data_IF_564598200984
#
_entry.id   IF_564598200984
#
_cell.length_a   1.000
_cell.length_b   1.000
_cell.length_c   1.000
_cell.angle_alpha   90.00
_cell.angle_beta   90.00
_cell.angle_gamma   90.00
#
_symmetry.space_group_name_H-M   'P 1'
#
loop_
_entity.id
_entity.type
_entity.pdbx_description
1 polymer ?
#
# COMPACT_ATOMS: atom_id res chain seq x y z
N UNK A 1 7.64 19.26 -4.56
CA UNK A 1 6.66 19.68 -4.23
C UNK A 1 6.82 19.25 -2.52
N UNK A 2 6.04 19.40 -1.94
CA UNK A 2 5.76 19.11 -0.53
C UNK A 2 6.24 17.51 -0.48
N UNK A 3 5.36 16.55 -1.11
CA UNK A 3 5.88 15.53 -0.99
C UNK A 3 7.15 15.37 -0.74
N UNK A 4 8.21 15.88 -1.87
CA UNK A 4 9.36 15.58 -1.82
C UNK A 4 10.54 16.26 -0.26
N UNK A 5 9.69 17.00 0.13
CA UNK A 5 10.27 17.45 1.72
C UNK A 5 10.36 16.34 2.67
N UNK A 6 8.94 16.03 2.67
CA UNK A 6 8.77 14.58 3.36
C UNK A 6 9.59 13.02 3.13
N UNK A 7 9.81 13.37 1.78
CA UNK A 7 9.93 11.68 1.23
C UNK A 7 12.03 11.88 1.80
N UNK A 8 12.64 13.55 1.96
CA UNK A 8 13.89 13.76 2.44
C UNK A 8 14.15 13.66 3.99
N UNK A 9 12.80 14.00 4.59
CA UNK A 9 13.12 14.25 5.73
C UNK A 9 13.33 12.37 6.72
N UNK A 10 12.22 11.76 5.93
CA UNK A 10 12.41 10.35 6.80
C UNK A 10 13.59 9.56 6.33
N UNK A 11 14.08 9.95 4.70
CA UNK A 11 15.32 9.23 4.62
C UNK A 11 16.79 9.78 5.48
N UNK A 12 16.62 10.80 5.44
CA UNK A 12 17.53 11.71 6.35
C UNK A 12 17.66 11.08 7.47
N UNK A 13 16.41 11.02 8.51
CA UNK A 13 16.28 10.66 9.39
C UNK A 13 16.69 9.54 9.55
N UNK A 14 16.41 8.84 8.58
CA UNK A 14 16.54 6.86 8.90
C UNK A 14 18.24 6.69 8.56
N UNK A 15 19.22 7.82 8.00
CA UNK A 15 20.25 7.74 7.67
C UNK A 15 21.19 8.09 8.72
N UNK A 16 20.77 9.23 9.52
CA UNK A 16 20.87 9.82 10.20
C UNK A 16 20.64 9.12 12.10
N UNK A 17 20.30 7.84 12.09
CA UNK A 17 19.85 7.83 13.37
C UNK A 17 21.36 7.77 14.32
N UNK A 18 21.49 7.97 15.50
CA UNK A 18 22.40 6.86 16.45
C UNK A 18 22.39 5.66 16.59
N UNK A 19 23.72 5.65 16.18
CA UNK A 19 23.67 3.62 16.70
C UNK A 19 23.18 2.60 17.31
N UNK A 20 22.63 3.11 18.61
CA UNK A 20 21.66 2.62 19.31
C UNK A 20 20.32 3.34 19.41
N UNK A 21 20.02 3.85 17.97
CA UNK A 21 18.50 3.81 18.21
C UNK A 21 17.79 3.34 17.28
N UNK A 22 16.47 2.97 17.16
CA UNK A 22 16.25 2.41 16.21
C UNK A 22 14.24 2.93 16.19
N UNK A 23 14.10 3.08 14.20
CA UNK A 23 12.89 3.76 14.57
C UNK A 23 11.80 2.15 14.56
N UNK A 24 10.70 2.97 15.77
CA UNK A 24 10.03 1.74 16.24
C UNK A 24 8.47 1.48 15.55
N UNK A 25 8.03 2.54 14.78
CA UNK A 25 7.02 2.62 14.44
C UNK A 25 6.65 3.97 13.18
N UNK A 26 6.17 3.85 12.62
CA UNK A 26 5.76 5.10 11.55
C UNK A 26 4.28 5.34 11.72
N UNK A 27 3.53 6.49 12.40
CA UNK A 27 2.79 6.87 12.36
C UNK A 27 2.20 8.16 11.49
N UNK A 28 1.12 7.67 10.57
CA UNK A 28 0.61 9.18 9.66
C UNK A 28 -0.86 9.16 10.54
N UNK A 29 -0.79 10.99 10.91
CA UNK A 29 -2.12 11.30 11.09
C UNK A 29 -2.83 12.31 9.96
N UNK A 30 -4.18 12.05 9.83
CA UNK A 30 -5.01 12.88 9.39
C UNK A 30 -6.34 13.42 9.80
N UNK A 31 -7.13 14.71 9.67
CA UNK A 31 -8.09 15.14 10.07
C UNK A 31 -9.16 14.51 9.87
N UNK A 32 -10.35 13.78 10.58
CA UNK A 32 -11.46 13.15 10.01
C UNK A 32 -12.70 13.72 9.38
N UNK A 33 -12.17 15.01 9.52
CA UNK A 33 -12.99 16.67 8.90
C UNK A 33 -13.15 16.64 7.41
N UNK A 34 -11.45 16.91 7.58
CA UNK A 34 -10.88 16.92 5.80
C UNK A 34 -10.81 15.52 5.17
N UNK A 35 -10.63 14.83 6.01
CA UNK A 35 -10.33 13.42 5.19
C UNK A 35 -10.80 12.84 3.96
N UNK A 36 -12.21 13.11 3.40
CA UNK A 36 -12.54 12.88 2.22
C UNK A 36 -12.58 13.94 1.64
N UNK A 37 -12.54 15.27 1.89
CA UNK A 37 -12.42 15.84 0.79
C UNK A 37 -11.04 16.09 0.73
N UNK A 38 -10.04 15.55 1.34
CA UNK A 38 -8.63 15.56 0.38
C UNK A 38 -8.58 14.49 -0.71
N UNK A 39 -9.34 13.20 -0.09
CA UNK A 39 -9.28 12.19 -0.29
C UNK A 39 -9.97 12.39 -2.08
N UNK A 40 -10.88 13.38 -2.65
CA UNK A 40 -11.19 13.93 -3.42
C UNK A 40 -10.18 14.94 -4.76
N UNK A 41 -10.07 15.76 -3.38
CA UNK A 41 -9.27 16.80 -4.36
C UNK A 41 -7.42 15.95 -4.84
N UNK A 42 -7.63 15.84 -6.03
CA UNK A 42 -5.99 15.09 -7.08
C UNK A 42 -4.78 15.56 -6.22
N UNK A 43 -4.59 16.36 -5.90
CA UNK A 43 -3.28 17.08 -5.38
C UNK A 43 -3.50 17.03 -4.12
N UNK A 44 -4.45 16.84 -3.02
CA UNK A 44 -4.13 16.33 -1.40
C UNK A 44 -4.37 15.05 -1.28
N UNK A 45 -5.45 14.30 -2.28
CA UNK A 45 -4.96 12.91 -2.02
C UNK A 45 -3.79 12.27 -2.64
N UNK A 46 -2.77 12.89 -3.38
CA UNK A 46 -1.42 12.18 -3.58
C UNK A 46 -0.53 12.34 -2.64
N UNK A 47 -0.63 13.23 -1.56
CA UNK A 47 -0.32 13.59 -0.56
C UNK A 47 -0.32 12.84 0.70
N UNK A 48 -1.88 12.64 0.83
CA UNK A 48 -2.14 11.33 1.57
C UNK A 48 -1.72 10.17 1.55
N UNK A 49 -1.83 9.81 0.06
CA UNK A 49 -1.13 8.25 -0.24
C UNK A 49 0.02 8.02 -0.21
N UNK A 50 1.02 9.26 -0.08
CA UNK A 50 2.45 9.25 0.28
C UNK A 50 2.33 9.25 1.46
N UNK A 51 1.81 9.34 2.10
CA UNK A 51 2.16 9.68 3.45
C UNK A 51 1.32 8.22 4.29
N UNK A 52 0.48 7.71 3.91
CA UNK A 52 -0.32 5.93 3.91
C UNK A 52 0.71 5.27 3.65
N UNK A 53 1.30 5.08 2.83
CA UNK A 53 2.37 4.32 1.94
C UNK A 53 3.76 4.02 2.70
N UNK A 54 4.17 4.36 3.52
CA UNK A 54 5.07 4.84 4.50
C UNK A 54 4.79 4.76 5.91
N UNK A 55 3.73 4.46 6.32
CA UNK A 55 2.90 4.11 7.84
C UNK A 55 2.59 2.84 8.51
N UNK A 56 2.93 3.00 9.30
CA UNK A 56 2.03 1.20 9.77
C UNK A 56 0.92 1.14 9.95
N UNK A 57 0.50 2.40 10.54
CA UNK A 57 -0.49 3.09 11.53
C UNK A 57 -1.20 4.37 10.87
N UNK A 58 -2.39 4.45 10.42
CA UNK A 58 -2.64 5.73 10.23
C UNK A 58 -4.03 5.86 11.38
N UNK A 59 -4.08 7.10 12.39
CA UNK A 59 -5.11 7.34 12.98
C UNK A 59 -5.74 9.22 12.12
N UNK A 60 -7.38 8.47 12.08
CA UNK A 60 -7.84 9.60 12.05
C UNK A 60 -8.40 10.32 13.04
N UNK A 61 -8.10 11.37 13.27
CA UNK A 61 -8.35 12.38 14.36
C UNK A 61 -9.81 13.54 14.37
N UNK A 62 -10.25 13.18 15.41
CA UNK A 62 -11.97 13.79 15.27
C UNK A 62 -12.81 13.42 14.27
N UNK A 63 -12.85 11.96 14.56
CA UNK A 63 -13.41 10.88 13.87
C UNK A 63 -15.25 10.45 13.73
N UNK A 64 -15.45 11.89 14.61
CA UNK A 64 -17.01 11.96 14.63
C UNK A 64 -17.60 12.32 13.31
N UNK A 65 -16.90 12.59 12.65
CA UNK A 65 -16.70 14.10 11.23
C UNK A 65 -16.73 12.21 9.99
N UNK A 66 -16.21 11.28 10.46
CA UNK A 66 -16.05 10.17 9.70
C UNK A 66 -16.71 8.69 10.46
N UNK A 67 -17.56 9.38 10.92
CA UNK A 67 -18.05 7.92 12.42
C UNK A 67 -19.13 7.24 11.63
N UNK A 68 -19.46 6.67 10.28
CA UNK A 68 -20.19 5.98 9.62
C UNK A 68 -19.59 5.25 8.59
N UNK A 69 -20.56 4.10 8.59
CA UNK A 69 -20.32 2.88 7.19
C UNK A 69 -19.93 3.43 5.89
N UNK A 70 -20.42 4.64 5.71
CA UNK A 70 -20.06 4.82 4.12
C UNK A 70 -18.31 5.77 3.70
N UNK A 71 -18.71 6.52 5.19
CA UNK A 71 -17.24 7.26 5.48
C UNK A 71 -15.74 5.94 5.57
N UNK A 72 -16.15 5.46 6.25
CA UNK A 72 -15.09 4.74 7.02
C UNK A 72 -14.82 3.48 5.95
N UNK A 73 -15.80 3.31 4.83
CA UNK A 73 -15.28 2.25 3.95
C UNK A 73 -14.53 2.84 2.88
N UNK A 74 -15.00 4.34 2.58
CA UNK A 74 -14.67 5.49 1.29
C UNK A 74 -13.16 5.65 1.83
N UNK A 75 -12.92 5.86 3.36
CA UNK A 75 -11.47 6.15 3.84
C UNK A 75 -10.34 4.84 3.86
N UNK A 76 -10.67 3.43 4.60
CA UNK A 76 -10.36 2.06 3.89
C UNK A 76 -9.91 1.87 2.73
N UNK A 77 -10.43 2.39 1.94
CA UNK A 77 -10.48 2.06 0.23
C UNK A 77 -9.51 2.53 -0.02
N UNK A 78 -9.30 4.08 0.48
CA UNK A 78 -7.83 4.94 0.21
C UNK A 78 -6.84 4.72 0.84
N UNK A 79 -7.14 4.25 1.79
CA UNK A 79 -6.09 3.24 3.06
C UNK A 79 -4.87 2.05 2.06
N UNK A 80 -6.30 1.68 1.39
CA UNK A 80 -5.63 0.10 1.26
C UNK A 80 -5.14 0.42 -0.57
N UNK A 81 -5.48 1.41 -1.26
CA UNK A 81 -4.55 1.98 -2.86
C UNK A 81 -3.29 2.42 -2.24
N UNK A 82 -3.05 3.03 -1.19
CA UNK A 82 -1.70 3.37 -0.64
C UNK A 82 -0.66 1.96 -0.18
N UNK A 83 -1.30 1.10 0.79
CA UNK A 83 -0.86 0.32 1.70
C UNK A 83 -1.70 -0.70 2.35
N UNK A 84 -1.85 -1.48 1.94
CA UNK A 84 -2.39 -2.85 2.39
C UNK A 84 -2.20 -3.49 4.14
N UNK A 85 -0.74 -2.94 4.28
CA UNK A 85 -0.39 -3.18 5.67
C UNK A 85 -0.68 -2.09 6.70
N UNK A 86 -0.55 -1.18 6.75
CA UNK A 86 -1.32 -0.03 7.02
C UNK A 86 -2.52 -0.35 8.26
N UNK A 87 -2.63 0.08 9.20
CA UNK A 87 -3.27 -0.15 10.28
C UNK A 87 -4.09 0.84 10.26
N UNK A 88 -5.65 0.95 10.47
CA UNK A 88 -6.52 2.27 10.40
C UNK A 88 -7.04 2.60 11.40
N UNK A 89 -6.69 3.62 12.78
CA UNK A 89 -7.49 3.98 13.88
C UNK A 89 -8.52 5.12 13.64
N UNK A 90 -9.32 5.23 14.79
CA UNK A 90 -9.90 6.25 14.52
C UNK A 90 -10.48 6.99 15.83
N UNK A 91 -9.36 8.17 16.12
CA UNK A 91 -9.74 8.81 17.27
C UNK A 91 -10.87 9.99 17.27
N UNK A 92 -11.51 10.06 18.73
CA UNK A 92 -12.49 10.53 18.95
C UNK A 92 -12.44 11.39 19.97
N UNK A 93 -12.62 13.18 20.15
CA UNK A 93 -12.69 13.74 20.63
C UNK A 93 -12.66 13.49 22.62
N UNK A 94 -13.23 12.30 22.80
CA UNK A 94 -13.34 12.02 24.13
C UNK A 94 -12.24 11.16 24.52
N UNK A 95 -11.22 10.77 23.82
CA UNK A 95 -10.08 10.26 23.41
C UNK A 95 -10.33 8.35 23.27
N UNK A 96 -11.99 7.88 23.17
CA UNK A 96 -11.16 6.46 22.55
C UNK A 96 -11.03 6.57 21.46
N UNK A 97 -10.21 5.02 20.94
CA UNK A 97 -9.49 4.83 19.63
C UNK A 97 -11.08 3.39 19.25
N UNK A 98 -11.47 3.65 18.09
CA UNK A 98 -11.76 1.91 17.36
C UNK A 98 -10.74 1.96 16.14
N UNK A 99 -10.18 0.95 16.17
CA UNK A 99 -9.42 -0.02 14.70
C UNK A 99 -10.43 0.05 14.20
N UNK A 100 -10.11 0.00 12.18
CA UNK A 100 -11.14 -0.58 11.07
C UNK A 100 -11.31 -2.08 11.71
N UNK A 101 -12.43 -2.52 11.19
CA UNK A 101 -12.32 -4.03 10.88
C UNK A 101 -13.05 -4.87 9.88
N UNK A 102 -13.09 -3.60 8.62
CA UNK A 102 -13.45 -3.89 7.09
C UNK A 102 -12.57 -4.59 6.73
N UNK A 103 -13.04 -5.98 6.49
CA UNK A 103 -12.44 -6.97 5.68
C UNK A 103 -11.57 -6.70 4.35
N UNK A 104 -10.49 -7.50 4.09
CA UNK A 104 -9.70 -6.73 3.16
C UNK A 104 -9.43 -8.42 2.26
N UNK A 105 -10.32 -8.98 1.49
CA UNK A 105 -10.35 -10.12 1.01
C UNK A 105 -9.16 -10.08 -0.46
N UNK A 106 -8.65 -10.95 -0.94
CA UNK A 106 -8.74 -10.57 -2.06
C UNK A 106 -9.20 -10.82 -3.35
N UNK A 107 -8.98 -10.13 -4.29
CA UNK A 107 -10.18 -9.97 -5.16
C UNK A 107 -10.37 -11.56 -5.85
N UNK A 108 -9.09 -12.70 -5.79
CA UNK A 108 -8.94 -14.04 -6.58
C UNK A 108 -8.95 -14.74 -5.18
N UNK A 109 -9.05 -15.92 -5.60
CA UNK A 109 -9.52 -17.27 -5.29
C UNK A 109 -7.78 -17.73 -4.77
N UNK A 110 -7.20 -17.32 -3.60
CA UNK A 110 -5.79 -17.93 -3.38
C UNK A 110 -5.77 -19.71 -3.25
N UNK A 111 -7.09 -20.65 -3.20
CA UNK A 111 -7.19 -21.61 -2.88
C UNK A 111 -7.45 -22.54 -4.06
N UNK A 112 -7.97 -22.15 -5.21
CA UNK A 112 -7.48 -22.35 -6.81
C UNK A 112 -6.75 -23.01 -7.00
N UNK A 113 -6.72 -24.14 -7.53
CA UNK A 113 -5.77 -25.39 -8.28
C UNK A 113 -5.27 -24.66 -9.24
N UNK A 114 -5.36 -23.33 -9.81
CA UNK A 114 -4.48 -22.20 -10.50
C UNK A 114 -5.42 -20.80 -10.17
N UNK A 115 -4.25 -19.91 -9.65
CA UNK A 115 -5.05 -19.09 -9.18
C UNK A 115 -4.84 -17.90 -10.32
N UNK A 116 -6.19 -17.60 -11.03
CA UNK A 116 -6.28 -16.90 -11.90
C UNK A 116 -6.20 -14.92 -11.48
N UNK A 117 -5.29 -14.70 -12.09
CA UNK A 117 -5.04 -13.15 -11.73
C UNK A 117 -5.42 -12.15 -13.01
N UNK A 118 -6.74 -11.33 -12.77
CA UNK A 118 -6.98 -10.42 -13.39
C UNK A 118 -6.13 -9.09 -14.03
N UNK A 119 -6.02 -8.68 -14.81
CA UNK A 119 -5.55 -7.27 -15.34
C UNK A 119 -5.37 -6.62 -14.15
N UNK A 120 -6.81 -5.76 -13.67
CA UNK A 120 -6.58 -5.04 -12.50
C UNK A 120 -6.15 -5.50 -10.75
N UNK A 121 -6.08 -6.31 -10.95
CA UNK A 121 -5.65 -7.30 -9.34
C UNK A 121 -4.23 -7.83 -9.49
N UNK A 122 -3.56 -7.39 -10.75
CA UNK A 122 -2.06 -7.91 -10.68
C UNK A 122 -1.28 -7.23 -9.23
N UNK A 123 -1.63 -5.81 -9.59
CA UNK A 123 -0.72 -4.98 -8.32
C UNK A 123 -1.30 -6.06 -7.17
N UNK A 124 -2.38 -6.14 -6.47
CA UNK A 124 -2.54 -6.18 -5.53
C UNK A 124 -2.42 -7.79 -5.02
N UNK A 125 -2.04 -8.54 -5.95
CA UNK A 125 -1.51 -9.78 -6.12
C UNK A 125 0.15 -9.86 -6.04
N UNK A 126 0.79 -8.65 -6.17
CA UNK A 126 2.00 -8.80 -6.55
C UNK A 126 2.58 -8.08 -5.53
N UNK A 127 2.12 -7.12 -4.29
CA UNK A 127 2.14 -7.43 -3.40
C UNK A 127 1.74 -7.74 -2.18
N UNK A 128 0.86 -8.78 -2.11
CA UNK A 128 0.88 -9.82 -1.34
C UNK A 128 1.30 -10.79 -1.39
N UNK A 129 1.94 -10.97 -2.80
CA UNK A 129 3.04 -11.93 -2.62
C UNK A 129 4.53 -11.75 -2.40
N UNK A 130 4.45 -10.20 -2.30
CA UNK A 130 6.12 -9.83 -1.67
C UNK A 130 5.81 -9.94 -0.04
N UNK A 131 4.49 -9.76 0.17
CA UNK A 131 4.60 -9.31 1.89
C UNK A 131 4.79 -10.72 2.53
N UNK A 132 3.74 -11.86 1.85
CA UNK A 132 3.29 -13.46 2.31
C UNK A 132 3.69 -14.24 1.51
N UNK A 133 4.90 -14.66 1.36
CA UNK A 133 5.10 -15.33 -0.16
C UNK A 133 4.70 -16.95 0.15
N UNK A 134 5.06 -16.95 1.68
CA UNK A 134 4.71 -18.54 1.72
C UNK A 134 3.47 -18.92 1.33
N UNK A 135 1.88 -18.05 1.04
CA UNK A 135 0.90 -17.93 0.62
C UNK A 135 0.69 -18.63 -0.62
N UNK A 136 2.04 -18.53 -1.58
CA UNK A 136 1.90 -19.26 -3.05
C UNK A 136 3.18 -19.92 -3.22
N UNK A 137 3.60 -20.45 -2.01
CA UNK A 137 4.64 -21.70 -2.44
C UNK A 137 3.61 -22.91 -2.83
N UNK A 138 4.61 -23.48 -3.67
CA UNK A 138 4.06 -24.29 -5.02
C UNK A 138 2.52 -24.11 -5.29
N UNK A 139 2.26 -23.15 -5.52
CA UNK A 139 0.78 -22.61 -6.53
C UNK A 139 1.03 -22.55 -7.87
N UNK A 140 0.06 -22.49 -8.16
CA UNK A 140 0.30 -22.34 -9.64
C UNK A 140 -0.48 -20.96 -10.39
N UNK A 141 0.04 -19.73 -10.92
CA UNK A 141 -0.28 -19.01 -11.01
C UNK A 141 -0.29 -17.91 -12.48
N UNK A 142 -1.92 -17.90 -12.72
CA UNK A 142 -1.97 -17.62 -13.97
C UNK A 142 -2.28 -16.31 -14.46
N UNK A 143 -1.46 -15.17 -15.05
CA UNK A 143 -1.62 -13.49 -15.48
C UNK A 143 -0.92 -13.34 -16.86
N UNK A 144 -1.47 -12.43 -16.92
CA UNK A 144 -1.22 -11.23 -18.52
C UNK A 144 0.04 -10.87 -18.14
N UNK A 145 1.52 -10.71 -18.53
CA UNK A 145 2.55 -10.29 -18.32
C UNK A 145 3.12 -9.58 -19.55
N UNK A 146 3.90 -8.58 -19.75
CA UNK A 146 4.74 -8.45 -20.62
C UNK A 146 6.47 -9.35 -20.10
N UNK A 147 7.24 -9.73 -20.84
CA UNK A 147 8.44 -10.36 -20.56
C UNK A 147 9.26 -9.49 -20.71
N UNK A 148 10.29 -9.16 -19.43
CA UNK A 148 11.63 -8.32 -19.79
C UNK A 148 12.61 -9.27 -19.57
N UNK A 149 13.98 -9.71 -20.61
CA UNK A 149 15.31 -9.86 -20.54
C UNK A 149 15.70 -9.27 -19.71
N UNK A 150 16.52 -9.58 -18.45
CA UNK A 150 17.61 -8.75 -17.52
C UNK A 150 18.84 -9.83 -17.71
N UNK A 151 19.91 -9.10 -17.78
CA UNK A 151 20.93 -9.20 -17.67
C UNK A 151 21.81 -9.83 -16.08
N UNK A 152 21.05 -9.72 -15.55
CA UNK A 152 20.76 -9.85 -14.10
C UNK A 152 20.91 -11.36 -13.66
N UNK A 153 19.27 -11.44 -14.36
CA UNK A 153 19.09 -13.23 -14.25
C UNK A 153 19.32 -14.25 -14.08
N UNK A 154 20.34 -14.31 -15.13
CA UNK A 154 20.97 -15.16 -15.58
C UNK A 154 21.13 -15.81 -16.91
N UNK A 155 21.95 -16.88 -17.82
CA UNK A 155 21.48 -17.60 -18.79
C UNK A 155 19.59 -18.44 -19.24
N UNK A 156 18.75 -17.96 -19.99
CA UNK A 156 17.71 -18.78 -19.65
C UNK A 156 16.59 -18.33 -18.39
N UNK A 157 16.75 -17.21 -17.93
CA UNK A 157 15.82 -16.27 -16.58
C UNK A 157 15.50 -15.10 -17.68
N UNK A 158 13.90 -14.82 -17.51
CA UNK A 158 12.84 -13.89 -18.03
C UNK A 158 12.22 -13.21 -16.86
N UNK A 159 11.68 -12.03 -16.45
CA UNK A 159 10.93 -11.68 -15.61
C UNK A 159 9.65 -11.17 -16.26
N UNK A 160 8.49 -12.13 -15.97
CA UNK A 160 7.29 -11.58 -16.39
C UNK A 160 6.64 -10.83 -15.49
N UNK A 161 6.15 -9.94 -15.93
CA UNK A 161 5.76 -8.85 -14.78
C UNK A 161 4.86 -7.71 -16.26
N UNK A 162 4.61 -6.42 -15.08
CA UNK A 162 3.74 -5.31 -15.80
C UNK A 162 4.18 -4.30 -15.00
N UNK A 163 3.82 -3.13 -15.84
CA UNK A 163 4.11 -1.44 -14.94
C UNK A 163 2.86 -1.68 -14.42
N UNK A 164 3.38 -0.85 -13.40
CA UNK A 164 2.60 -0.92 -11.92
C UNK A 164 2.84 0.57 -11.50
N UNK A 165 1.84 1.26 -11.00
CA UNK A 165 1.81 2.76 -10.48
C UNK A 165 2.08 2.06 -9.17
N UNK A 166 2.75 2.55 -8.34
CA UNK A 166 3.14 2.26 -6.41
C UNK A 166 2.41 3.53 -5.84
N UNK A 167 2.49 4.50 -6.01
CA UNK A 167 2.22 5.71 -5.44
C UNK A 167 1.33 6.96 -6.00
N UNK A 168 2.21 7.36 -7.25
CA UNK A 168 2.09 8.34 -8.28
C UNK A 168 2.27 7.92 -9.51
N UNK A 169 1.36 9.08 -11.07
CA UNK A 169 1.56 8.35 -12.06
C UNK A 169 2.98 8.82 -12.70
N UNK A 170 3.87 9.45 -11.38
CA UNK A 170 5.15 9.84 -11.50
C UNK A 170 6.09 8.25 -11.52
N UNK A 171 5.82 7.58 -10.69
CA UNK A 171 6.54 6.56 -9.74
C UNK A 171 5.67 4.80 -10.75
N UNK A 172 5.49 5.51 -11.94
CA UNK A 172 5.42 3.59 -12.62
C UNK A 172 6.63 2.95 -12.53
N UNK A 173 6.64 1.98 -12.35
CA UNK A 173 7.42 1.09 -12.41
C UNK A 173 7.05 -0.51 -12.83
N UNK A 174 8.37 -1.32 -13.56
CA UNK A 174 8.18 -2.40 -14.21
C UNK A 174 7.94 -3.50 -12.96
N UNK A 175 7.07 -3.69 -12.32
CA UNK A 175 7.33 -5.05 -11.18
C UNK A 175 6.99 -6.75 -11.93
N UNK A 176 7.87 -7.59 -11.25
CA UNK A 176 7.79 -8.94 -11.70
C UNK A 176 8.76 -9.59 -10.96
N UNK A 177 8.52 -10.99 -10.95
CA UNK A 177 9.30 -11.97 -10.41
C UNK A 177 10.42 -12.43 -11.81
N UNK A 178 11.72 -12.66 -11.13
CA UNK A 178 12.73 -13.63 -11.78
C UNK A 178 11.99 -15.11 -12.20
N UNK A 179 11.82 -15.79 -13.13
CA UNK A 179 11.92 -16.91 -13.46
C UNK A 179 13.15 -17.65 -14.32
N UNK A 180 13.14 -18.88 -13.90
CA UNK A 180 14.04 -20.20 -14.90
C UNK A 180 13.23 -20.83 -15.58
#
# INVERSE_FOLDING_TARGET
GLGDVYKRQLQDLANNLPENWIVYQCIATADGTTALTYARDNSMRSLLLDKIARSELIVFNRAEAVNNDAARQELHKLVRQASRKCDIAYEFADGSVAYDDIPDPLPFDINADIIDIPDDDFGIWYMDCQDEPQKYTGKTVKFLAQVCQTNRAGKNSFVPGRFAMTCCVQDIQFVGFPCS
#
